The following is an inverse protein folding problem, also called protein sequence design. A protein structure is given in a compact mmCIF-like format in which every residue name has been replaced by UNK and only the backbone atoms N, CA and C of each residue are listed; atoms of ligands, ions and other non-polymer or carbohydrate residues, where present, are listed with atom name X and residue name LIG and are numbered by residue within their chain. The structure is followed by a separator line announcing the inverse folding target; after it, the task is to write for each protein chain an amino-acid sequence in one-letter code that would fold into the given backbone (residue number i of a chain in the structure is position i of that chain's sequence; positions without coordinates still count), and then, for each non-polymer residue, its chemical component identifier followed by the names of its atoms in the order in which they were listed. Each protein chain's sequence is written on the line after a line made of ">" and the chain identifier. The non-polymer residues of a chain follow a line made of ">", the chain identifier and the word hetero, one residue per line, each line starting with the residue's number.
data_IF_880317949184
#
_entry.id   IF_880317949184
#
_cell.length_a   1.000
_cell.length_b   1.000
_cell.length_c   1.000
_cell.angle_alpha   90.00
_cell.angle_beta   90.00
_cell.angle_gamma   90.00
#
_symmetry.space_group_name_H-M   'P 1'
#
loop_
_entity.id
_entity.type
_entity.pdbx_description
1 polymer ?
#
# COMPACT_ATOMS: atom_id res chain seq x y z
N UNK A 1 -29.76 1.12 12.09
CA UNK A 1 -29.25 1.86 13.17
C UNK A 1 -28.04 2.42 12.17
N UNK A 2 -27.99 3.98 12.02
CA UNK A 2 -27.48 3.69 10.85
C UNK A 2 -25.87 4.32 11.18
N UNK A 3 -24.45 3.54 10.73
CA UNK A 3 -23.64 3.79 11.17
C UNK A 3 -23.05 5.26 10.68
N UNK A 4 -22.45 5.97 10.79
CA UNK A 4 -22.25 6.91 10.45
C UNK A 4 -20.76 6.80 9.85
N UNK A 5 -19.95 7.35 8.84
CA UNK A 5 -18.97 7.16 8.78
C UNK A 5 -18.38 8.87 8.70
N UNK A 6 -16.70 8.34 9.24
CA UNK A 6 -15.90 9.67 9.57
C UNK A 6 -15.06 9.98 8.08
N UNK A 7 -15.11 10.79 7.45
CA UNK A 7 -14.51 10.95 6.38
C UNK A 7 -12.85 11.73 6.53
N UNK A 8 -11.95 11.63 5.42
CA UNK A 8 -11.18 12.80 5.95
C UNK A 8 -10.98 13.43 4.32
N UNK A 9 -10.71 14.67 4.59
CA UNK A 9 -10.22 15.58 3.43
C UNK A 9 -9.40 15.96 3.33
N UNK A 10 -8.58 15.47 2.45
CA UNK A 10 -7.30 16.03 2.13
C UNK A 10 -6.90 16.47 0.45
N UNK A 11 -6.90 17.66 -0.08
CA UNK A 11 -6.75 18.28 -1.44
C UNK A 11 -5.39 18.01 -1.72
N UNK A 12 -4.49 17.83 -0.70
CA UNK A 12 -2.58 17.08 -0.90
C UNK A 12 -2.42 15.78 -1.02
N UNK A 13 -3.53 15.15 -0.80
CA UNK A 13 -3.57 13.76 -1.15
C UNK A 13 -2.84 13.35 -2.43
N UNK A 14 -2.14 12.10 -2.18
CA UNK A 14 -1.79 11.51 -3.58
C UNK A 14 -2.44 10.76 -4.00
N UNK A 15 -3.24 10.04 -3.58
CA UNK A 15 -4.55 8.98 -3.36
C UNK A 15 -5.65 10.21 -3.78
N UNK A 16 -5.96 10.92 -4.33
CA UNK A 16 -6.60 11.66 -4.89
C UNK A 16 -6.31 12.35 -5.88
N UNK A 17 -5.30 12.61 -6.34
CA UNK A 17 -4.71 12.91 -7.39
C UNK A 17 -5.20 12.51 -8.62
N UNK A 18 -5.09 10.87 -8.60
CA UNK A 18 -5.18 10.17 -9.49
C UNK A 18 -6.82 9.83 -10.06
N UNK A 19 -7.90 10.57 -9.23
CA UNK A 19 -9.07 10.00 -9.12
C UNK A 19 -9.77 11.22 -9.89
N UNK A 20 -9.79 10.86 -10.92
CA UNK A 20 -11.10 11.96 -11.69
C UNK A 20 -12.75 11.43 -11.05
N UNK A 21 -12.85 12.24 -10.13
CA UNK A 21 -13.96 12.69 -9.36
C UNK A 21 -14.81 14.01 -10.22
N UNK A 22 -16.29 13.50 -10.19
CA UNK A 22 -17.03 14.04 -11.05
C UNK A 22 -17.24 15.67 -10.16
N UNK A 23 -17.82 16.80 -11.12
CA UNK A 23 -17.89 17.95 -10.27
C UNK A 23 -19.36 17.86 -8.87
N UNK A 24 -19.58 17.26 -9.21
CA UNK A 24 -20.64 17.03 -7.77
C UNK A 24 -19.97 15.64 -6.21
N UNK A 25 -19.05 15.11 -7.35
CA UNK A 25 -18.20 14.55 -6.10
C UNK A 25 -16.76 14.88 -5.24
N UNK A 26 -16.76 14.57 -4.10
CA UNK A 26 -15.31 15.11 -3.26
C UNK A 26 -14.70 13.59 -3.85
N UNK A 27 -13.07 13.82 -3.57
CA UNK A 27 -12.34 12.82 -3.14
C UNK A 27 -12.30 12.80 -1.41
N UNK A 28 -13.21 11.74 -0.75
CA UNK A 28 -12.59 11.62 0.42
C UNK A 28 -11.84 10.47 1.18
N UNK A 29 -10.87 10.31 1.52
CA UNK A 29 -10.20 9.20 2.31
C UNK A 29 -10.74 8.48 3.54
N UNK A 30 -10.76 7.41 3.58
CA UNK A 30 -11.68 6.45 4.29
C UNK A 30 -10.69 6.11 5.96
N UNK A 31 -9.35 5.58 5.02
CA UNK A 31 -7.74 5.40 5.76
C UNK A 31 -6.59 6.34 4.86
N UNK A 32 -5.50 5.80 5.75
CA UNK A 32 -4.31 6.66 4.78
C UNK A 32 -4.12 5.76 3.59
N UNK A 33 -4.74 5.06 2.61
CA UNK A 33 -4.24 4.13 1.88
C UNK A 33 -5.76 4.27 0.75
N UNK A 34 -6.78 4.46 1.26
CA UNK A 34 -8.16 4.22 0.82
C UNK A 34 -8.60 5.81 0.19
N UNK A 35 -8.48 6.34 -1.29
CA UNK A 35 -9.38 7.50 -1.36
C UNK A 35 -10.86 6.68 -2.53
N UNK A 36 -11.89 7.72 -2.20
CA UNK A 36 -12.99 7.08 -2.60
C UNK A 36 -13.81 9.09 -3.43
N UNK A 37 -14.45 8.75 -4.47
CA UNK A 37 -15.31 9.67 -4.79
C UNK A 37 -16.58 9.57 -3.91
N UNK A 38 -16.70 10.55 -3.52
CA UNK A 38 -18.26 10.41 -2.54
C UNK A 38 -19.37 11.50 -2.94
N UNK A 39 -20.17 11.41 -3.41
CA UNK A 39 -21.17 12.34 -3.98
C UNK A 39 -21.65 12.96 -2.97
N UNK A 40 -21.91 14.76 -2.81
CA UNK A 40 -22.14 15.78 -1.80
C UNK A 40 -23.71 15.68 -1.52
N UNK A 41 -24.89 15.13 -2.54
CA UNK A 41 -26.02 14.56 -1.95
C UNK A 41 -25.82 13.46 -1.25
N UNK A 42 -25.39 12.83 -1.16
CA UNK A 42 -24.97 10.97 -0.45
C UNK A 42 -24.61 11.64 1.19
N UNK A 43 -23.33 12.39 1.46
CA UNK A 43 -22.84 12.98 2.61
C UNK A 43 -24.32 13.94 3.44
N UNK A 44 -24.88 14.03 2.34
CA UNK A 44 -26.03 15.31 3.29
C UNK A 44 -27.14 14.02 3.88
N UNK A 45 -27.43 13.06 3.50
CA UNK A 45 -28.16 12.18 3.40
C UNK A 45 -27.88 10.99 4.32
N UNK A 46 -26.97 10.90 4.65
CA UNK A 46 -26.02 9.72 5.09
C UNK A 46 -25.47 10.53 7.01
N UNK A 47 -25.44 11.64 6.64
CA UNK A 47 -24.70 12.31 7.83
C UNK A 47 -23.49 11.89 8.36
N UNK A 48 -23.07 11.48 7.19
CA UNK A 48 -21.38 11.08 7.14
C UNK A 48 -20.66 12.39 7.71
N UNK A 49 -19.69 12.52 8.38
CA UNK A 49 -18.80 13.15 8.88
C UNK A 49 -17.40 13.91 8.62
N UNK A 50 -17.31 14.74 7.99
CA UNK A 50 -16.05 15.43 6.90
C UNK A 50 -15.27 15.95 7.51
N UNK A 51 -13.92 15.08 8.08
CA UNK A 51 -12.92 16.13 8.89
C UNK A 51 -11.92 16.40 7.96
N UNK A 52 -11.59 17.82 7.91
CA UNK A 52 -10.46 18.50 7.72
C UNK A 52 -8.72 18.11 7.76
N UNK A 53 -8.18 17.49 7.29
CA UNK A 53 -6.61 17.18 7.81
C UNK A 53 -5.99 17.87 8.55
N UNK A 54 -6.28 19.27 8.46
CA UNK A 54 -5.45 20.56 9.20
C UNK A 54 -6.14 20.03 11.30
N UNK A 55 -7.70 19.69 11.13
CA UNK A 55 -7.83 19.55 12.52
C UNK A 55 -7.66 18.09 13.18
N UNK A 56 -6.86 17.00 12.29
CA UNK A 56 -6.93 15.67 13.04
C UNK A 56 -4.90 16.23 13.64
N UNK A 57 -3.81 17.11 13.05
CA UNK A 57 -2.93 17.64 13.36
C UNK A 57 -2.75 18.24 15.04
N UNK A 58 -3.86 18.76 14.68
CA UNK A 58 -4.03 20.01 15.87
C UNK A 58 -4.08 18.69 17.42
N UNK A 59 -4.33 17.27 17.13
CA UNK A 59 -4.93 16.57 18.50
C UNK A 59 -3.34 16.01 18.80
N UNK A 60 -2.17 16.23 17.58
CA UNK A 60 -0.88 15.47 18.25
C UNK A 60 0.38 16.65 18.37
N UNK A 61 -0.47 17.82 18.85
CA UNK A 61 0.82 18.59 19.19
C UNK A 61 -0.06 19.37 20.99
N UNK A 62 0.39 18.35 21.65
CA UNK A 62 0.66 18.94 22.79
C UNK A 62 1.52 18.28 23.46
N UNK A 63 2.70 18.72 24.27
CA UNK A 63 3.62 18.19 24.76
C UNK A 63 3.50 18.38 26.66
N UNK A 64 4.64 18.02 26.95
CA UNK A 64 5.96 17.15 27.15
C UNK A 64 5.89 16.59 28.89
N UNK A 65 7.03 15.38 28.68
CA UNK A 65 7.66 15.41 30.32
C UNK A 65 8.94 14.32 29.51
N UNK A 66 10.01 14.73 30.47
CA UNK A 66 11.38 14.67 30.49
C UNK A 66 11.63 13.00 30.42
N UNK A 67 12.08 12.33 29.90
CA UNK A 67 13.16 10.87 30.05
C UNK A 67 14.70 10.66 29.60
N UNK A 68 14.99 11.49 30.58
CA UNK A 68 16.68 11.11 30.45
C UNK A 68 17.36 9.75 30.15
N UNK A 69 17.92 9.77 28.79
CA UNK A 69 18.80 8.62 28.21
C UNK A 69 20.22 9.26 28.12
N UNK A 70 20.80 9.29 29.39
CA UNK A 70 22.40 9.68 29.37
C UNK A 70 23.03 8.35 29.32
N UNK A 71 24.12 8.47 27.93
CA UNK A 71 25.53 7.61 27.90
C UNK A 71 25.69 7.55 26.21
N UNK A 72 26.57 8.68 26.03
CA UNK A 72 27.39 8.23 24.98
C UNK A 72 27.94 7.20 25.10
N UNK A 73 28.78 6.36 24.20
CA UNK A 73 29.65 5.72 24.00
C UNK A 73 30.00 5.22 22.72
N UNK A 74 30.79 6.48 22.25
CA UNK A 74 31.75 6.46 21.14
C UNK A 74 32.41 5.29 20.43
N UNK A 75 32.02 5.02 18.98
CA UNK A 75 33.05 4.04 18.71
C UNK A 75 32.99 4.16 17.13
N UNK A 76 33.31 5.47 16.74
CA UNK A 76 33.61 5.75 15.13
C UNK A 76 35.62 4.63 14.65
N UNK A 77 35.12 4.12 13.72
CA UNK A 77 35.85 4.28 12.45
C UNK A 77 35.04 3.71 11.12
N UNK A 78 35.19 4.69 10.05
CA UNK A 78 34.56 4.84 9.14
C UNK A 78 35.06 3.59 8.15
N UNK A 79 34.31 3.27 6.96
CA UNK A 79 34.14 2.87 5.73
C UNK A 79 32.82 3.45 4.83
N UNK A 80 33.07 4.58 3.73
CA UNK A 80 32.03 5.50 2.97
C UNK A 80 31.77 3.93 1.76
N UNK A 81 30.77 3.91 1.37
CA UNK A 81 30.03 3.68 0.81
C UNK A 81 28.36 4.22 0.07
N UNK A 82 28.31 4.96 -0.71
CA UNK A 82 27.09 5.24 -0.89
C UNK A 82 25.58 4.63 -0.49
N UNK A 83 25.03 5.66 -0.16
CA UNK A 83 23.34 5.69 -0.26
C UNK A 83 22.38 5.16 0.80
N UNK A 84 22.10 5.82 1.77
CA UNK A 84 20.79 4.95 2.21
C UNK A 84 19.95 4.78 1.37
N UNK A 85 19.56 3.69 1.44
CA UNK A 85 18.16 2.83 0.60
C UNK A 85 17.68 1.20 1.79
N UNK A 86 17.51 2.26 2.80
CA UNK A 86 16.77 1.29 3.68
C UNK A 86 15.21 1.05 2.76
N UNK A 87 15.18 0.49 1.95
CA UNK A 87 14.42 0.43 1.04
C UNK A 87 12.91 -0.03 1.40
N UNK A 88 11.69 1.42 1.16
CA UNK A 88 10.84 1.17 0.76
C UNK A 88 10.38 0.21 -0.47
N UNK A 89 9.93 -0.71 0.40
CA UNK A 89 9.75 -2.04 -1.07
C UNK A 89 9.04 -1.61 -1.57
N UNK A 90 8.75 -0.71 -2.86
CA UNK A 90 8.24 -0.15 -3.86
C UNK A 90 7.87 -1.79 -4.85
N UNK A 91 6.79 -1.82 -4.70
CA UNK A 91 6.66 -3.02 -5.48
C UNK A 91 6.25 -2.66 -6.89
N UNK A 92 6.72 -3.16 -7.92
CA UNK A 92 6.58 -1.99 -9.10
C UNK A 92 5.40 -2.86 -9.95
N UNK A 93 4.48 -2.41 -10.58
CA UNK A 93 3.11 -2.53 -11.00
C UNK A 93 3.93 -3.47 -12.62
N UNK A 94 3.42 -4.92 -12.93
CA UNK A 94 3.69 -5.62 -13.92
C UNK A 94 2.79 -5.27 -15.13
N UNK A 95 3.89 -4.60 -16.70
CA UNK A 95 3.58 -4.32 -17.80
C UNK A 95 2.43 -5.20 -18.30
N UNK A 96 1.58 -4.72 -19.03
CA UNK A 96 0.68 -5.12 -19.91
C UNK A 96 1.24 -6.14 -21.02
N UNK A 97 1.70 -7.52 -20.89
CA UNK A 97 2.17 -8.26 -21.74
C UNK A 97 1.28 -9.63 -21.87
N UNK A 98 1.41 -10.25 -23.44
CA UNK A 98 0.42 -11.54 -23.63
C UNK A 98 1.20 -12.58 -21.88
N UNK A 99 -0.12 -12.83 -21.46
CA UNK A 99 0.01 -13.81 -20.15
C UNK A 99 0.93 -15.18 -20.73
N UNK A 100 1.61 -15.50 -19.80
CA UNK A 100 2.58 -16.53 -19.66
C UNK A 100 2.24 -17.18 -18.57
N UNK A 101 1.11 -17.99 -18.41
CA UNK A 101 0.87 -19.12 -17.19
C UNK A 101 2.00 -19.69 -16.62
N UNK A 102 2.29 -19.68 -15.35
CA UNK A 102 3.07 -20.02 -14.13
C UNK A 102 1.99 -20.66 -13.31
N UNK A 103 2.67 -21.86 -12.48
CA UNK A 103 1.85 -22.44 -11.60
C UNK A 103 2.82 -22.39 -10.31
N UNK A 104 3.08 -21.44 -9.03
CA UNK A 104 3.50 -21.44 -8.06
C UNK A 104 3.48 -22.46 -7.22
N UNK A 105 4.72 -22.11 -6.25
CA UNK A 105 4.83 -23.20 -5.16
C UNK A 105 3.58 -23.49 -4.13
N UNK A 106 2.92 -22.11 -4.21
CA UNK A 106 1.57 -22.32 -3.49
C UNK A 106 0.24 -23.25 -3.86
N UNK A 107 0.81 -23.98 -5.25
CA UNK A 107 -0.47 -24.19 -6.04
C UNK A 107 -1.49 -23.33 -6.72
N UNK A 108 -0.80 -22.38 -6.97
CA UNK A 108 -1.91 -21.38 -7.60
C UNK A 108 -0.74 -20.84 -8.92
N UNK A 109 -1.92 -20.34 -9.95
CA UNK A 109 -1.65 -20.03 -11.18
C UNK A 109 -1.22 -18.72 -11.02
N UNK A 110 -0.50 -17.94 -11.81
CA UNK A 110 0.40 -16.80 -12.02
C UNK A 110 0.47 -16.42 -13.39
N UNK A 111 0.04 -15.52 -13.77
CA UNK A 111 -0.12 -15.14 -15.28
C UNK A 111 1.08 -14.16 -16.24
N UNK A 112 1.97 -14.17 -14.78
CA UNK A 112 3.74 -14.12 -15.64
C UNK A 112 4.81 -14.19 -14.00
N UNK A 113 5.83 -14.43 -14.80
CA UNK A 113 7.05 -14.07 -13.40
C UNK A 113 6.65 -12.60 -12.42
N UNK A 114 6.58 -11.99 -13.53
CA UNK A 114 6.39 -10.37 -12.91
C UNK A 114 5.33 -10.29 -11.94
N UNK A 115 4.46 -10.84 -12.31
CA UNK A 115 2.98 -11.30 -11.05
C UNK A 115 3.28 -11.82 -9.96
N UNK A 116 3.92 -13.10 -9.91
CA UNK A 116 4.51 -13.96 -9.01
C UNK A 116 5.29 -13.33 -8.37
N UNK A 117 6.62 -12.24 -8.60
CA UNK A 117 7.04 -11.02 -8.07
C UNK A 117 6.64 -10.13 -7.10
N UNK A 118 5.18 -9.80 -8.12
CA UNK A 118 4.89 -8.76 -7.69
C UNK A 118 3.98 -9.43 -6.43
N UNK A 119 3.52 -10.67 -6.47
CA UNK A 119 2.44 -11.04 -5.16
C UNK A 119 3.35 -11.43 -3.85
N UNK A 120 5.06 -12.05 -4.42
CA UNK A 120 5.92 -11.99 -3.37
C UNK A 120 6.44 -10.50 -2.86
N UNK A 121 6.64 -9.62 -3.35
CA UNK A 121 6.73 -8.27 -3.16
C UNK A 121 5.49 -7.81 -1.81
N UNK A 122 4.36 -7.85 -2.50
CA UNK A 122 2.96 -7.49 -1.48
C UNK A 122 2.84 -7.82 -0.53
N UNK A 123 2.83 -10.01 -0.53
CA UNK A 123 2.78 -10.46 0.42
C UNK A 123 3.70 -10.54 1.50
N UNK A 124 5.10 -10.06 1.18
CA UNK A 124 6.06 -10.72 1.76
C UNK A 124 6.04 -12.20 1.57
N UNK A 125 6.01 -13.00 0.71
CA UNK A 125 6.03 -14.28 0.64
C UNK A 125 7.05 -15.17 -0.12
N UNK A 126 7.75 -16.15 -0.41
CA UNK A 126 8.51 -16.50 -1.47
C UNK A 126 8.12 -17.84 -2.41
N UNK A 127 7.28 -17.46 -3.03
CA UNK A 127 6.70 -18.35 -3.85
C UNK A 127 7.59 -18.29 -5.28
N UNK A 128 8.01 -19.66 -5.44
CA UNK A 128 8.27 -20.38 -6.54
C UNK A 128 7.45 -20.55 -7.62
N UNK A 129 8.58 -20.48 -9.27
CA UNK A 129 7.64 -21.00 -9.98
C UNK A 129 7.74 -22.92 -10.00
N UNK A 130 6.53 -23.56 -9.35
CA UNK A 130 6.88 -25.15 -9.99
C UNK A 130 6.41 -25.62 -11.14
N UNK A 131 5.90 -24.75 -12.02
CA UNK A 131 5.78 -25.64 -12.91
C UNK A 131 5.23 -24.41 -14.03
N UNK A 132 5.41 -24.85 -15.60
CA UNK A 132 4.98 -23.88 -16.69
C UNK A 132 3.51 -24.00 -17.23
N UNK A 133 2.78 -23.40 -17.20
CA UNK A 133 1.25 -23.29 -17.15
C UNK A 133 0.21 -23.49 -15.97
N UNK A 134 -0.48 -24.10 -15.86
CA UNK A 134 -2.21 -23.68 -14.86
C UNK A 134 -1.21 -25.05 -13.92
N UNK A 135 -1.75 -24.79 -12.31
CA UNK A 135 -1.96 -25.96 -11.08
C UNK A 135 -2.95 -26.90 -11.52
N UNK A 136 -3.44 -27.84 -11.29
CA UNK A 136 -1.63 -28.58 -10.70
C UNK A 136 -0.45 -29.09 -11.83
N UNK A 137 0.16 -29.21 -11.38
CA UNK A 137 1.50 -29.39 -12.16
C UNK A 137 1.50 -31.50 -12.50
N UNK A 138 1.65 -31.38 -13.77
CA UNK A 138 1.20 -32.80 -13.73
C UNK A 138 3.06 -33.68 -13.71
N UNK A 139 3.11 -34.84 -13.08
CA UNK A 139 3.95 -35.14 -12.66
C UNK A 139 5.70 -35.31 -13.41
N UNK A 140 5.23 -34.26 -14.72
CA UNK A 140 6.38 -34.32 -15.76
C UNK A 140 6.99 -33.06 -16.13
N UNK A 141 6.31 -31.78 -15.41
CA UNK A 141 6.62 -30.30 -15.65
C UNK A 141 7.39 -29.66 -13.99
N UNK A 142 7.85 -31.00 -13.54
CA UNK A 142 8.97 -29.78 -12.16
C UNK A 142 10.22 -29.64 -12.62
N UNK A 143 10.57 -28.61 -13.40
CA UNK A 143 11.78 -27.75 -13.60
C UNK A 143 12.49 -27.24 -12.05
N UNK A 144 13.55 -28.13 -11.84
CA UNK A 144 14.50 -27.32 -10.55
C UNK A 144 15.31 -26.11 -11.60
#
# INVERSE_FOLDING_TARGET
>A
TGEKKRWIHDPSSDLCHPLNCKKKELCLLEDAFTAVCVSKKELHKSGDIVIPKSKLQEEAKQEPDDVFYDSEDDSDDEEADSNQDIATLECYPCPIVKPTFLCGTDNRTYSSLCRLDYHNCLHHTNIRVLCKGFCPCKDGDLHM
#
